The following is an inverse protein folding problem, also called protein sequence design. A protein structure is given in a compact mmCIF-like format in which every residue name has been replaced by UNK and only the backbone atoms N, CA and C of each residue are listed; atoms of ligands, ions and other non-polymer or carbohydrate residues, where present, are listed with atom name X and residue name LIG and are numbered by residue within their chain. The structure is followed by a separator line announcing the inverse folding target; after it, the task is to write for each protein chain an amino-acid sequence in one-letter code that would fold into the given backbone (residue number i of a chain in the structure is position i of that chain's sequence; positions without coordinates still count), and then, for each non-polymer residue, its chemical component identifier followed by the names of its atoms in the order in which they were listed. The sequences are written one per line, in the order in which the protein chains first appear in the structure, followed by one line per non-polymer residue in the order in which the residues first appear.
data_IF_291408668329
#
_entry.id   IF_291408668329
#
_cell.length_a   1.000
_cell.length_b   1.000
_cell.length_c   1.000
_cell.angle_alpha   90.00
_cell.angle_beta   90.00
_cell.angle_gamma   90.00
#
_symmetry.space_group_name_H-M   'P 1'
#
loop_
_entity.id
_entity.type
_entity.pdbx_description
1 polymer ?
#
# COMPACT_ATOMS: atom_id res chain seq x y z
N UNK A 1 -9.45 -13.67 5.58
CA UNK A 1 -9.61 -14.11 4.48
C UNK A 1 -9.22 -12.14 3.49
N UNK A 2 -8.60 -12.41 2.68
CA UNK A 2 -8.40 -11.52 1.89
C UNK A 2 -9.53 -11.38 1.34
N UNK A 3 -10.14 -10.23 0.75
CA UNK A 3 -11.40 -9.62 -0.49
C UNK A 3 -10.86 -10.09 -1.79
N UNK A 4 -11.04 -10.52 -2.68
CA UNK A 4 -10.24 -10.59 -4.31
C UNK A 4 -11.63 -10.41 -4.85
N UNK A 5 -12.76 -11.39 -5.03
CA UNK A 5 -13.68 -11.18 -5.62
C UNK A 5 -15.44 -10.27 -4.88
N UNK A 6 -16.01 -8.87 -5.88
CA UNK A 6 -17.00 -8.36 -4.99
C UNK A 6 -17.70 -8.71 -6.26
N UNK A 7 -19.43 -9.36 -5.88
CA UNK A 7 -20.61 -9.33 -6.27
C UNK A 7 -21.07 -7.56 -6.36
N UNK A 8 -21.10 -7.07 -7.70
CA UNK A 8 -22.43 -5.68 -7.41
C UNK A 8 -23.67 -6.33 -7.54
N UNK A 9 -24.96 -6.31 -6.90
CA UNK A 9 -26.25 -7.08 -6.90
C UNK A 9 -27.17 -5.32 -7.70
N UNK A 10 -27.75 -4.81 -8.49
CA UNK A 10 -28.15 -3.28 -8.88
C UNK A 10 -29.25 -3.89 -10.00
N UNK A 11 -29.64 -2.51 -10.13
CA UNK A 11 -30.73 -2.15 -11.01
C UNK A 11 -29.87 -1.72 -12.32
N UNK A 12 -30.37 -1.28 -13.65
CA UNK A 12 -30.03 -0.75 -15.06
C UNK A 12 -29.69 0.30 -14.54
N UNK A 13 -30.94 0.90 -13.60
CA UNK A 13 -30.84 2.06 -13.44
C UNK A 13 -29.79 2.75 -12.60
N UNK A 14 -29.55 2.23 -11.74
CA UNK A 14 -28.14 2.20 -10.69
C UNK A 14 -26.35 1.45 -11.55
N UNK A 15 -26.83 1.64 -12.43
CA UNK A 15 -25.54 0.80 -13.11
C UNK A 15 -24.34 1.54 -13.52
N UNK A 16 -24.25 3.23 -13.63
CA UNK A 16 -22.96 3.93 -14.08
C UNK A 16 -22.82 4.06 -12.70
N UNK A 17 -23.64 4.25 -11.45
CA UNK A 17 -22.79 4.17 -10.41
C UNK A 17 -22.46 2.89 -9.45
N UNK A 18 -22.60 1.69 -10.35
CA UNK A 18 -21.79 0.57 -9.83
C UNK A 18 -20.73 0.18 -10.74
N UNK A 19 -20.75 0.43 -12.09
CA UNK A 19 -19.49 0.67 -12.61
C UNK A 19 -18.73 1.98 -12.11
N UNK A 20 -18.65 2.96 -11.72
CA UNK A 20 -17.58 3.85 -11.36
C UNK A 20 -17.74 3.35 -9.69
N UNK A 21 -18.31 2.76 -8.73
CA UNK A 21 -17.99 1.95 -8.15
C UNK A 21 -16.90 1.02 -8.28
N UNK A 22 -17.26 -0.02 -9.07
CA UNK A 22 -16.04 -0.92 -9.79
C UNK A 22 -14.62 -0.04 -10.47
N UNK A 23 -14.80 0.86 -10.81
CA UNK A 23 -13.33 1.82 -11.39
C UNK A 23 -12.87 1.75 -9.68
N UNK A 24 -13.37 2.84 -9.15
CA UNK A 24 -12.62 3.09 -7.82
C UNK A 24 -12.25 2.10 -6.66
N UNK A 25 -13.02 0.79 -6.61
CA UNK A 25 -12.43 -0.40 -5.81
C UNK A 25 -11.32 -0.94 -6.29
N UNK A 26 -11.73 -1.70 -7.82
CA UNK A 26 -10.51 -1.99 -8.41
C UNK A 26 -9.23 -1.13 -8.48
N UNK A 27 -9.24 -0.47 -8.65
CA UNK A 27 -8.33 0.79 -8.96
C UNK A 27 -7.63 1.39 -6.89
N UNK A 28 -8.43 1.19 -6.59
CA UNK A 28 -8.19 1.58 -4.98
C UNK A 28 -7.80 0.16 -3.83
N UNK A 29 -8.29 -1.16 -4.73
CA UNK A 29 -7.73 -2.51 -3.94
C UNK A 29 -7.70 -3.57 -4.34
N UNK A 30 -7.35 -4.75 -4.25
CA UNK A 30 -6.38 -5.38 -4.95
C UNK A 30 -7.87 -6.55 -5.21
N UNK A 31 -9.20 -6.00 -5.53
CA UNK A 31 -10.35 -6.61 -6.13
C UNK A 31 -10.34 -6.48 -7.34
N UNK A 32 -11.49 -7.39 -7.95
CA UNK A 32 -12.14 -7.76 -9.16
C UNK A 32 -13.50 -7.33 -8.58
N UNK A 33 -14.59 -7.08 -9.23
CA UNK A 33 -15.72 -6.90 -9.24
C UNK A 33 -16.58 -6.77 -10.86
N UNK A 34 -17.78 -8.42 -10.11
CA UNK A 34 -18.49 -8.89 -11.46
C UNK A 34 -19.90 -7.61 -11.56
N UNK A 35 -19.11 -6.52 -12.37
CA UNK A 35 -20.43 -5.59 -12.55
C UNK A 35 -21.54 -6.31 -13.45
N UNK A 36 -21.04 -7.01 -14.61
CA UNK A 36 -22.32 -6.79 -15.58
C UNK A 36 -22.96 -8.27 -14.92
N UNK A 37 -22.62 -9.36 -14.40
CA UNK A 37 -22.98 -10.44 -13.98
C UNK A 37 -24.21 -9.89 -13.31
N UNK A 38 -23.73 -8.79 -11.99
CA UNK A 38 -24.32 -8.35 -11.11
C UNK A 38 -25.73 -7.37 -11.48
N UNK A 39 -26.15 -7.03 -12.52
CA UNK A 39 -27.09 -6.48 -13.54
C UNK A 39 -28.55 -7.38 -13.30
N UNK A 40 -29.54 -6.79 -12.54
CA UNK A 40 -30.97 -7.16 -12.43
C UNK A 40 -31.43 -7.42 -13.82
N UNK A 41 -31.70 -8.31 -14.56
CA UNK A 41 -32.20 -8.77 -15.69
C UNK A 41 -33.94 -8.59 -15.53
N UNK A 42 -34.46 -8.24 -16.94
CA UNK A 42 -35.74 -8.52 -16.47
C UNK A 42 -36.31 -10.22 -16.18
N UNK A 43 -37.03 -10.42 -15.28
CA UNK A 43 -37.90 -11.03 -14.37
C UNK A 43 -36.80 -11.84 -13.88
N UNK A 44 -35.54 -11.05 -12.91
CA UNK A 44 -35.00 -11.46 -12.23
C UNK A 44 -35.13 -10.21 -10.99
N UNK A 45 -34.70 -10.86 -9.23
CA UNK A 45 -34.90 -9.72 -8.74
C UNK A 45 -33.50 -9.42 -7.93
N UNK A 46 -33.68 -8.88 -7.04
CA UNK A 46 -32.04 -8.33 -5.88
C UNK A 46 -31.90 -9.42 -5.22
N UNK A 47 -32.90 -10.32 -4.54
CA UNK A 47 -32.58 -11.34 -4.14
C UNK A 47 -32.13 -12.81 -4.90
N UNK A 48 -32.36 -12.65 -5.90
CA UNK A 48 -32.37 -13.88 -6.88
C UNK A 48 -30.46 -13.65 -7.45
N UNK A 49 -30.24 -12.15 -7.56
CA UNK A 49 -28.93 -11.62 -7.92
C UNK A 49 -27.85 -12.04 -6.67
N UNK A 50 -28.67 -12.34 -5.16
CA UNK A 50 -27.19 -12.44 -4.12
C UNK A 50 -27.25 -13.77 -4.37
N UNK A 51 -28.12 -14.77 -4.50
CA UNK A 51 -28.39 -16.49 -4.85
C UNK A 51 -26.70 -16.68 -5.67
N UNK A 52 -26.84 -15.99 -6.86
CA UNK A 52 -25.39 -15.96 -8.30
C UNK A 52 -24.44 -15.51 -7.44
N UNK A 53 -23.99 -14.40 -6.59
CA UNK A 53 -23.21 -13.72 -6.13
C UNK A 53 -22.78 -14.78 -5.01
N UNK A 54 -22.95 -15.90 -4.33
CA UNK A 54 -22.77 -17.06 -2.89
C UNK A 54 -21.11 -17.30 -3.27
N UNK A 55 -20.89 -17.15 -4.60
CA UNK A 55 -19.26 -17.84 -4.84
C UNK A 55 -18.39 -16.74 -4.63
N UNK A 56 -18.68 -15.30 -4.36
CA UNK A 56 -17.71 -14.31 -4.43
C UNK A 56 -17.50 -14.19 -2.95
N UNK A 57 -15.99 -13.52 -2.43
CA UNK A 57 -15.66 -13.09 -1.18
C UNK A 57 -16.79 -12.21 -0.30
N UNK A 58 -17.44 -11.15 -1.19
CA UNK A 58 -17.94 -10.19 -0.68
C UNK A 58 -19.44 -9.91 -1.74
N UNK A 59 -20.72 -9.59 -1.73
CA UNK A 59 -21.87 -9.22 -2.29
C UNK A 59 -21.95 -7.76 -1.92
N UNK A 60 -21.99 -6.76 -2.75
CA UNK A 60 -22.14 -5.42 -2.61
C UNK A 60 -23.98 -5.19 -3.12
N UNK A 61 -24.91 -4.54 -1.92
CA UNK A 61 -26.42 -4.86 -2.64
C UNK A 61 -26.62 -3.23 -3.22
N UNK A 62 -26.79 -2.75 -3.89
CA UNK A 62 -27.06 -0.96 -4.55
C UNK A 62 -28.97 -1.59 -4.20
N UNK A 63 -29.40 -0.70 -3.43
CA UNK A 63 -30.74 -0.44 -2.78
C UNK A 63 -31.57 0.96 -3.45
N UNK A 64 -31.71 0.79 -4.42
CA UNK A 64 -33.10 1.71 -4.95
C UNK A 64 -33.88 1.53 -5.08
N UNK A 65 -34.98 2.72 -5.06
CA UNK A 65 -36.47 2.22 -5.94
C UNK A 65 -36.11 1.35 -7.21
N UNK A 66 -35.28 1.49 -7.88
CA UNK A 66 -35.77 0.20 -9.48
C UNK A 66 -35.00 -1.16 -8.87
N UNK A 67 -34.18 -1.32 -8.01
CA UNK A 67 -33.42 -2.89 -7.60
C UNK A 67 -34.20 -2.51 -5.88
N UNK A 68 -35.06 -2.16 -5.54
CA UNK A 68 -36.16 -2.95 -4.09
C UNK A 68 -37.35 -3.35 -4.78
N UNK A 69 -37.99 -4.80 -4.53
CA UNK A 69 -39.10 -5.10 -4.96
C UNK A 69 -39.80 -4.76 -4.21
N UNK A 70 -41.44 -4.30 -4.69
CA UNK A 70 -42.39 -3.40 -3.72
C UNK A 70 -42.66 -4.40 -1.87
N UNK A 71 -42.49 -5.51 -2.24
CA UNK A 71 -42.46 -6.24 -0.87
C UNK A 71 -41.56 -7.04 -0.61
N UNK A 72 -41.63 -7.16 0.36
CA UNK A 72 -39.80 -7.99 1.35
C UNK A 72 -40.63 -9.02 1.71
N UNK A 73 -41.28 -10.00 1.34
CA UNK A 73 -41.48 -11.06 2.20
C UNK A 73 -40.54 -11.66 2.76
N UNK A 74 -40.60 -12.24 4.24
CA UNK A 74 -39.47 -12.46 5.16
C UNK A 74 -39.16 -13.99 4.52
N UNK A 75 -39.96 -14.39 4.55
CA UNK A 75 -39.52 -16.10 3.72
C UNK A 75 -38.71 -16.12 2.88
N UNK A 76 -38.34 -15.15 1.84
CA UNK A 76 -38.05 -15.07 0.68
C UNK A 76 -36.47 -14.38 0.78
N UNK A 77 -36.43 -13.56 1.68
CA UNK A 77 -34.92 -12.41 1.55
C UNK A 77 -34.20 -12.88 2.81
N UNK A 78 -34.56 -13.36 4.14
CA UNK A 78 -33.99 -13.60 5.22
C UNK A 78 -32.93 -15.12 5.34
N UNK A 79 -33.51 -16.51 4.42
CA UNK A 79 -32.95 -17.29 4.22
C UNK A 79 -31.26 -16.56 3.77
N UNK A 80 -32.03 -16.62 2.00
CA UNK A 80 -30.77 -15.61 0.97
C UNK A 80 -29.71 -15.06 1.92
N UNK A 81 -30.11 -13.95 3.05
CA UNK A 81 -29.13 -12.95 3.27
C UNK A 81 -28.57 -12.87 4.26
N UNK A 82 -29.63 -13.90 4.82
CA UNK A 82 -28.78 -14.08 6.21
C UNK A 82 -27.85 -15.67 6.39
N UNK A 83 -28.69 -16.66 6.38
CA UNK A 83 -28.51 -18.04 6.50
C UNK A 83 -27.51 -18.71 5.63
N UNK A 84 -27.39 -18.36 3.97
CA UNK A 84 -27.06 -18.67 2.88
C UNK A 84 -25.81 -17.76 2.87
N UNK A 85 -26.26 -16.58 2.82
CA UNK A 85 -24.74 -15.68 2.84
C UNK A 85 -23.91 -15.88 3.91
N UNK A 86 -24.11 -15.95 4.86
CA UNK A 86 -23.18 -16.62 6.00
C UNK A 86 -22.62 -18.32 6.00
N UNK A 87 -23.07 -19.25 5.68
CA UNK A 87 -22.98 -20.65 5.15
C UNK A 87 -21.72 -20.34 3.80
N UNK A 88 -22.29 -19.79 3.02
CA UNK A 88 -21.19 -19.44 2.06
C UNK A 88 -19.78 -18.21 2.34
N UNK A 89 -20.43 -18.04 3.99
CA UNK A 89 -18.71 -17.00 4.34
C UNK A 89 -18.57 -16.14 3.32
N UNK A 90 -19.95 -15.41 2.42
CA UNK A 90 -19.72 -14.21 1.85
C UNK A 90 -19.95 -12.82 2.72
N UNK A 91 -19.44 -11.91 2.57
CA UNK A 91 -19.08 -10.89 3.00
C UNK A 91 -20.68 -10.01 2.88
N UNK A 92 -21.57 -9.70 3.21
CA UNK A 92 -22.88 -8.82 2.48
C UNK A 92 -22.66 -7.30 3.02
N UNK A 93 -22.62 -6.26 2.19
CA UNK A 93 -22.65 -5.47 2.03
C UNK A 93 -23.99 -4.06 1.19
N UNK A 94 -24.94 -3.34 2.16
CA UNK A 94 -25.88 -2.76 1.96
C UNK A 94 -25.30 -0.89 1.31
N UNK A 95 -25.49 -0.71 0.26
CA UNK A 95 -25.37 1.10 0.00
C UNK A 95 -27.05 1.53 -0.37
N UNK A 96 -27.35 2.01 0.20
CA UNK A 96 -28.69 3.02 -0.03
C UNK A 96 -28.36 4.30 -0.63
N UNK A 97 -29.14 3.70 -1.90
CA UNK A 97 -29.09 5.23 -3.31
C UNK A 97 -29.86 6.02 -3.23
N UNK A 98 -30.92 5.45 -2.82
CA UNK A 98 -32.70 6.21 -3.04
C UNK A 98 -33.33 6.14 -1.98
N UNK A 99 -34.19 6.84 -1.53
CA UNK A 99 -35.17 6.25 -0.75
C UNK A 99 -36.01 4.99 -1.21
N UNK A 100 -36.20 3.60 -0.57
CA UNK A 100 -36.94 2.62 -1.12
C UNK A 100 -37.33 1.93 0.10
N UNK A 101 -38.28 0.66 0.01
CA UNK A 101 -38.66 0.12 1.42
C UNK A 101 -37.60 -0.84 1.39
N UNK A 102 -36.86 -1.34 2.02
CA UNK A 102 -36.25 -2.72 2.78
C UNK A 102 -36.23 -3.14 4.12
N UNK A 103 -36.04 -3.97 4.33
CA UNK A 103 -36.20 -4.42 6.04
C UNK A 103 -34.78 -4.13 6.35
N UNK A 104 -35.46 -3.39 7.78
CA UNK A 104 -34.55 -2.41 8.73
C UNK A 104 -33.17 -3.52 9.73
N UNK A 105 -33.39 -5.10 9.30
CA UNK A 105 -32.60 -5.66 9.56
C UNK A 105 -31.06 -5.79 8.65
N UNK A 106 -31.48 -5.36 7.55
CA UNK A 106 -30.03 -4.91 6.73
C UNK A 106 -29.33 -4.17 7.43
N UNK A 107 -29.60 -2.81 8.30
CA UNK A 107 -28.80 -1.60 8.84
C UNK A 107 -28.34 -2.48 9.61
N UNK A 108 -28.23 -3.44 10.84
CA UNK A 108 -27.91 -4.06 11.47
C UNK A 108 -26.56 -4.65 11.24
N UNK A 109 -26.24 -4.84 9.87
CA UNK A 109 -25.18 -5.62 8.68
C UNK A 109 -24.22 -4.47 8.51
N UNK A 110 -23.21 -4.42 7.87
CA UNK A 110 -22.00 -3.70 6.95
C UNK A 110 -23.65 -2.82 6.37
N UNK A 111 -23.78 -1.47 6.16
CA UNK A 111 -24.42 -0.51 5.87
C UNK A 111 -24.12 0.70 5.55
N UNK A 112 -24.02 1.07 4.32
CA UNK A 112 -23.85 2.34 3.71
C UNK A 112 -24.99 3.23 3.77
N UNK A 113 -24.80 4.69 3.92
CA UNK A 113 -26.39 5.13 3.08
C UNK A 113 -25.17 6.12 2.08
N UNK A 114 -25.54 5.98 1.43
CA UNK A 114 -25.15 6.82 -0.11
C UNK A 114 -25.85 8.01 -0.77
N UNK A 115 -27.03 8.38 -0.16
CA UNK A 115 -28.21 9.32 -0.86
C UNK A 115 -27.34 10.72 -0.87
N UNK A 116 -26.83 11.03 -0.15
CA UNK A 116 -26.32 12.51 0.29
C UNK A 116 -25.14 12.58 -0.04
N UNK A 117 -24.37 11.55 -0.10
CA UNK A 117 -22.37 11.28 -0.03
C UNK A 117 -22.29 10.52 -0.90
N UNK A 118 -22.53 10.35 -2.20
CA UNK A 118 -21.87 9.19 -3.03
C UNK A 118 -20.11 8.78 -2.81
N UNK A 119 -19.67 9.96 -3.18
CA UNK A 119 -18.30 9.62 -2.84
C UNK A 119 -17.52 9.48 -1.38
N UNK A 120 -18.10 9.39 -0.45
CA UNK A 120 -17.70 9.11 0.90
C UNK A 120 -18.45 7.46 0.87
N UNK A 121 -19.47 7.22 0.53
CA UNK A 121 -19.56 5.62 0.35
C UNK A 121 -18.91 5.17 -0.53
N UNK A 122 -18.01 5.71 -1.79
CA UNK A 122 -17.17 4.73 -2.32
C UNK A 122 -16.03 4.83 -1.52
N UNK A 123 -15.52 5.42 -0.43
CA UNK A 123 -14.44 5.92 -0.06
C UNK A 123 -14.59 5.31 1.77
N UNK A 124 -16.33 4.51 2.22
CA UNK A 124 -16.06 3.47 3.27
C UNK A 124 -15.81 2.47 2.56
N UNK A 125 -16.49 1.89 1.67
CA UNK A 125 -16.32 0.63 1.29
C UNK A 125 -15.17 0.46 0.76
N UNK A 126 -13.97 0.90 0.59
CA UNK A 126 -12.46 0.74 0.30
C UNK A 126 -11.79 0.60 1.70
N UNK A 127 -12.37 1.15 2.26
CA UNK A 127 -11.64 1.60 3.85
C UNK A 127 -12.13 -0.11 4.21
N UNK A 128 -13.65 -0.22 4.08
CA UNK A 128 -13.87 -1.78 4.67
C UNK A 128 -12.88 -2.86 4.16
N UNK A 129 -12.96 -2.99 2.82
CA UNK A 129 -12.53 -3.94 2.21
C UNK A 129 -10.94 -3.57 2.67
N UNK A 130 -10.42 -2.85 3.04
CA UNK A 130 -8.79 -2.88 3.88
C UNK A 130 -8.70 -3.28 5.26
N UNK A 131 -9.54 -2.79 5.94
CA UNK A 131 -9.75 -3.28 7.32
C UNK A 131 -9.75 -4.75 7.07
N UNK A 132 -10.85 -5.29 6.27
CA UNK A 132 -11.16 -6.73 5.97
C UNK A 132 -9.82 -8.10 6.04
N UNK A 133 -9.03 -7.11 4.93
CA UNK A 133 -7.76 -7.95 4.76
C UNK A 133 -6.66 -7.81 6.24
N UNK A 134 -6.92 -7.06 7.31
CA UNK A 134 -5.84 -6.77 8.34
C UNK A 134 -6.70 -7.23 9.35
N UNK A 135 -7.63 -8.15 9.65
CA UNK A 135 -8.74 -8.43 10.39
C UNK A 135 -10.40 -9.07 10.44
N UNK A 136 -11.39 -8.76 11.44
CA UNK A 136 -12.68 -8.45 11.33
C UNK A 136 -12.91 -7.13 11.82
N UNK A 137 -13.01 -6.77 10.38
CA UNK A 137 -13.05 -5.17 10.21
C UNK A 137 -14.98 -5.17 9.66
N UNK A 138 -15.57 -3.99 10.60
CA UNK A 138 -16.67 -3.96 10.43
C UNK A 138 -16.99 -2.27 9.75
N UNK A 139 -18.13 -2.25 8.90
CA UNK A 139 -18.27 -0.82 8.77
C UNK A 139 -18.42 0.36 9.63
N UNK A 140 -17.58 1.47 9.75
CA UNK A 140 -17.49 1.94 10.59
C UNK A 140 -17.86 3.30 10.24
N UNK A 141 -18.95 3.96 10.56
CA UNK A 141 -19.30 5.55 10.48
C UNK A 141 -17.90 5.85 9.97
N UNK A 142 -17.03 6.64 9.60
CA UNK A 142 -15.94 7.57 9.44
C UNK A 142 -16.32 8.97 8.80
N UNK A 143 -16.71 10.13 9.67
CA UNK A 143 -16.21 11.51 8.92
C UNK A 143 -14.89 11.63 8.17
N UNK A 144 -14.90 12.04 6.96
CA UNK A 144 -13.44 12.39 6.33
C UNK A 144 -13.82 14.16 6.64
N UNK A 145 -13.05 14.39 6.79
CA UNK A 145 -12.33 15.96 7.26
C UNK A 145 -12.32 16.60 5.74
N UNK A 146 -13.13 17.59 5.90
CA UNK A 146 -13.57 18.39 4.82
C UNK A 146 -11.99 19.05 4.25
N UNK A 147 -11.59 19.86 4.77
CA UNK A 147 -10.28 20.33 4.73
C UNK A 147 -8.98 19.09 4.23
N UNK A 148 -9.11 18.10 3.97
CA UNK A 148 -8.38 17.52 3.42
C UNK A 148 -9.09 16.67 2.61
N UNK A 149 -10.09 17.43 1.90
CA UNK A 149 -10.49 16.59 0.57
C UNK A 149 -9.61 16.73 -0.62
N UNK A 150 -8.88 17.95 -0.84
CA UNK A 150 -7.94 17.64 -1.75
C UNK A 150 -6.79 16.83 -1.73
N UNK A 151 -6.56 16.38 -0.28
CA UNK A 151 -5.58 15.53 0.01
C UNK A 151 -5.97 13.80 -0.45
N UNK A 152 -7.77 13.50 -0.24
CA UNK A 152 -8.41 12.40 -0.69
C UNK A 152 -8.65 12.24 -2.11
N UNK A 153 -8.66 13.40 -2.88
CA UNK A 153 -9.40 13.58 -4.10
C UNK A 153 -7.87 12.91 -5.31
N UNK A 154 -6.63 13.81 -4.68
CA UNK A 154 -5.52 13.65 -5.21
C UNK A 154 -4.78 12.15 -4.98
N UNK A 155 -4.64 12.00 -3.63
CA UNK A 155 -3.99 10.78 -3.04
C UNK A 155 -4.57 9.56 -2.75
N UNK A 156 -5.68 9.74 -2.10
CA UNK A 156 -6.73 8.20 -1.44
C UNK A 156 -7.19 8.03 -2.91
N UNK A 157 -7.76 8.74 -3.66
CA UNK A 157 -8.96 8.49 -4.97
C UNK A 157 -8.29 8.12 -5.72
N UNK A 158 -7.34 8.69 -6.10
CA UNK A 158 -6.21 8.16 -7.61
C UNK A 158 -4.73 7.95 -7.32
N UNK A 159 -4.07 7.85 -7.99
CA UNK A 159 -2.14 8.01 -7.51
C UNK A 159 -1.90 9.40 -7.91
N UNK A 160 -0.85 9.82 -6.62
CA UNK A 160 -0.96 11.05 -7.21
C UNK A 160 0.29 11.27 -6.36
N UNK A 161 1.32 12.97 -6.84
CA UNK A 161 2.12 13.52 -5.63
C UNK A 161 1.92 14.93 -5.47
N UNK A 162 1.89 15.36 -4.07
CA UNK A 162 1.76 16.19 -3.66
C UNK A 162 2.84 16.68 -2.33
N UNK A 163 3.41 18.09 -2.83
CA UNK A 163 4.33 18.70 -1.96
C UNK A 163 3.46 19.73 -0.70
N UNK A 164 3.98 19.61 0.33
CA UNK A 164 3.21 19.63 1.28
C UNK A 164 4.07 20.21 2.74
N UNK A 165 3.09 20.50 3.98
CA UNK A 165 3.85 20.44 5.65
C UNK A 165 4.05 19.04 6.11
N UNK A 166 4.81 18.75 6.90
CA UNK A 166 5.26 18.12 7.57
C UNK A 166 4.20 17.74 8.52
N UNK A 167 3.86 18.57 8.97
CA UNK A 167 2.10 18.32 9.92
C UNK A 167 0.78 18.20 9.36
N UNK A 168 0.69 18.79 7.83
CA UNK A 168 -0.37 18.10 7.33
C UNK A 168 -0.45 16.88 6.29
N UNK A 169 0.68 16.48 6.28
CA UNK A 169 1.12 15.13 5.91
C UNK A 169 1.21 13.96 6.94
N UNK A 170 1.37 14.19 8.35
CA UNK A 170 1.31 13.53 9.20
C UNK A 170 -0.60 13.31 9.67
N UNK A 171 -1.12 14.59 9.75
CA UNK A 171 -2.64 14.49 9.97
C UNK A 171 -3.44 13.91 8.90
N UNK A 172 -2.75 13.76 7.51
CA UNK A 172 -3.34 13.10 6.28
C UNK A 172 -3.16 11.78 6.66
N UNK A 173 -2.06 11.37 7.11
CA UNK A 173 -1.40 9.95 6.96
C UNK A 173 -2.26 9.03 8.03
N UNK A 174 -2.42 9.57 9.39
CA UNK A 174 -3.14 9.14 10.47
C UNK A 174 -4.92 9.23 9.90
N UNK A 175 -5.23 10.00 9.18
CA UNK A 175 -6.50 10.04 9.11
C UNK A 175 -6.80 8.57 7.95
N UNK A 176 -6.33 8.90 6.82
CA UNK A 176 -6.54 8.34 5.65
C UNK A 176 -5.46 7.01 5.68
N UNK A 177 -4.87 6.59 7.00
CA UNK A 177 -4.51 5.23 6.84
C UNK A 177 -5.09 3.88 6.59
N UNK A 178 -6.08 3.77 6.77
CA UNK A 178 -7.42 2.98 6.46
C UNK A 178 -7.75 2.66 4.83
N UNK A 179 -7.21 3.55 4.03
CA UNK A 179 -7.52 3.96 2.51
C UNK A 179 -6.81 3.21 1.83
N UNK A 180 -5.20 3.04 2.30
CA UNK A 180 -4.54 2.17 1.85
C UNK A 180 -4.35 0.96 2.12
N UNK A 181 -3.11 0.18 1.75
CA UNK A 181 -2.45 -1.08 1.82
C UNK A 181 -1.92 -0.89 2.72
N UNK A 182 -0.92 0.15 2.82
CA UNK A 182 0.08 0.47 3.45
C UNK A 182 0.04 1.86 3.58
N UNK A 183 0.84 2.63 4.77
CA UNK A 183 1.62 3.52 5.01
C UNK A 183 2.90 3.67 5.47
N UNK A 184 3.56 3.98 4.61
CA UNK A 184 5.32 4.02 4.41
C UNK A 184 5.93 5.48 4.79
N UNK A 185 6.28 5.59 6.19
CA UNK A 185 6.80 6.88 6.12
C UNK A 185 8.10 6.80 6.35
N UNK A 186 8.73 7.84 5.60
CA UNK A 186 10.43 7.36 5.63
C UNK A 186 11.10 8.77 5.79
N UNK A 187 11.75 8.93 6.74
CA UNK A 187 13.10 10.41 7.10
C UNK A 187 13.92 10.08 6.21
N UNK A 188 14.00 11.66 5.87
CA UNK A 188 15.39 11.63 4.32
C UNK A 188 15.28 12.66 4.90
N UNK A 189 15.41 13.48 5.66
CA UNK A 189 16.38 14.73 6.52
C UNK A 189 17.54 14.31 6.50
N UNK A 190 18.53 14.69 5.34
CA UNK A 190 19.89 14.36 5.96
C UNK A 190 20.38 12.97 5.45
N UNK A 191 19.59 12.38 5.18
CA UNK A 191 19.92 11.15 4.80
C UNK A 191 20.37 10.72 3.13
N UNK A 192 21.18 9.44 2.77
CA UNK A 192 21.58 9.24 1.17
C UNK A 192 20.74 8.53 0.80
N UNK A 193 20.37 8.57 -0.59
CA UNK A 193 19.52 7.73 -1.31
C UNK A 193 19.79 5.80 -0.90
N UNK A 194 20.84 5.57 -0.55
CA UNK A 194 20.85 4.31 -0.13
C UNK A 194 20.56 3.88 1.32
N UNK A 195 20.53 4.69 2.28
CA UNK A 195 19.86 5.04 3.08
C UNK A 195 18.41 4.91 3.37
N UNK A 196 17.71 5.78 2.79
CA UNK A 196 16.10 5.81 2.26
C UNK A 196 15.89 4.83 1.63
N UNK A 197 16.53 4.11 0.53
CA UNK A 197 16.10 2.89 0.21
C UNK A 197 16.14 1.80 0.29
N UNK A 198 17.45 1.45 1.68
CA UNK A 198 17.14 0.42 2.88
C UNK A 198 16.52 0.83 3.44
N UNK A 199 15.76 1.28 4.17
CA UNK A 199 14.75 1.80 5.27
C UNK A 199 13.30 1.82 4.50
N UNK A 200 13.11 1.86 3.05
CA UNK A 200 12.08 1.95 2.20
C UNK A 200 12.28 0.04 2.16
N UNK A 201 13.01 -0.57 1.45
CA UNK A 201 13.13 -2.12 1.44
C UNK A 201 12.84 -2.74 2.79
N UNK A 202 13.19 -2.34 3.55
CA UNK A 202 13.17 -2.86 5.15
C UNK A 202 11.44 -2.55 5.48
N UNK A 203 11.02 -1.70 5.42
CA UNK A 203 9.18 -1.77 5.32
C UNK A 203 8.76 -2.56 4.76
N UNK A 204 9.34 -2.62 3.14
CA UNK A 204 8.27 -3.34 2.07
C UNK A 204 8.96 -4.96 2.33
N UNK A 205 9.77 -5.59 2.85
CA UNK A 205 10.36 -6.49 3.27
C UNK A 205 10.91 -7.51 1.91
N UNK A 206 12.02 -6.23 1.84
CA UNK A 206 12.45 -6.23 0.13
C UNK A 206 13.58 -6.46 0.41
N UNK A 207 14.86 -7.87 0.33
CA UNK A 207 16.41 -8.07 0.22
C UNK A 207 16.85 -6.69 -1.28
N UNK A 208 17.49 -6.36 -0.69
CA UNK A 208 18.49 -5.19 -0.95
C UNK A 208 19.48 -5.19 -1.65
N UNK A 209 20.13 -6.57 -2.26
CA UNK A 209 21.71 -6.61 -2.79
C UNK A 209 22.00 -6.12 -4.01
N UNK A 210 21.27 -5.33 -4.80
CA UNK A 210 21.97 -4.81 -5.38
C UNK A 210 22.56 -3.16 -4.92
N UNK A 211 23.06 -2.65 -6.03
CA UNK A 211 23.76 -1.52 -6.08
C UNK A 211 22.53 -0.26 -5.78
N UNK A 212 22.42 0.81 -5.37
CA UNK A 212 21.71 2.02 -4.62
C UNK A 212 20.35 2.12 -6.10
N UNK A 213 20.85 2.64 -7.33
CA UNK A 213 19.81 2.26 -8.21
C UNK A 213 19.15 1.34 -8.90
N UNK A 214 19.71 0.00 -9.05
CA UNK A 214 18.71 -1.27 -8.87
C UNK A 214 17.55 -1.55 -7.98
N UNK A 215 18.27 -1.21 -6.31
CA UNK A 215 17.36 -1.04 -5.18
C UNK A 215 16.00 0.16 -5.34
N UNK A 216 17.03 1.21 -5.81
CA UNK A 216 15.71 2.06 -6.22
C UNK A 216 14.57 1.95 -7.12
N UNK A 217 15.35 1.34 -8.76
CA UNK A 217 14.33 0.23 -9.19
C UNK A 217 13.18 -0.64 -8.70
N UNK A 218 13.90 -2.02 -8.49
CA UNK A 218 12.78 -2.78 -7.42
C UNK A 218 11.91 -1.99 -6.27
N UNK A 219 12.14 -1.10 -5.54
CA UNK A 219 11.03 -0.67 -4.93
C UNK A 219 10.32 0.34 -5.95
N UNK A 220 10.74 0.93 -6.86
CA UNK A 220 9.56 1.52 -7.38
C UNK A 220 8.44 0.50 -8.40
N UNK A 221 9.37 -0.40 -8.69
CA UNK A 221 8.62 -1.38 -9.21
C UNK A 221 7.39 -2.17 -8.68
N UNK A 222 8.00 -2.62 -7.06
CA UNK A 222 7.00 -3.33 -6.70
C UNK A 222 5.52 -1.86 -5.98
N UNK A 223 5.85 -0.13 -5.88
CA UNK A 223 5.17 0.08 -5.27
C UNK A 223 4.22 0.77 -6.66
N UNK A 224 4.54 0.71 -8.07
CA UNK A 224 3.77 0.72 -8.98
C UNK A 224 2.51 0.00 -9.21
N UNK A 225 2.95 -1.29 -8.29
CA UNK A 225 1.42 -2.50 -8.25
C UNK A 225 0.56 -2.03 -7.06
N UNK A 226 1.36 -1.66 -5.90
CA UNK A 226 0.63 -1.47 -4.88
C UNK A 226 0.11 -0.56 -4.51
N UNK A 227 -1.07 -0.48 -3.54
CA UNK A 227 -1.79 0.77 -3.18
C UNK A 227 -1.42 1.69 -1.60
N UNK A 228 -0.14 2.25 -2.24
CA UNK A 228 0.77 2.51 -0.58
C UNK A 228 0.50 4.11 -0.25
N UNK A 229 0.44 4.47 0.63
CA UNK A 229 0.91 5.81 0.82
C UNK A 229 2.34 6.11 1.29
N UNK A 230 3.34 6.47 0.18
CA UNK A 230 4.44 6.68 0.48
C UNK A 230 4.60 8.34 0.81
N UNK A 231 5.46 8.53 2.10
CA UNK A 231 5.69 9.60 2.70
C UNK A 231 7.22 10.13 2.86
N UNK A 232 7.88 10.55 2.01
CA UNK A 232 8.97 11.00 1.74
C UNK A 232 9.32 12.52 3.03
N UNK A 233 10.27 12.45 4.02
CA UNK A 233 9.81 13.64 4.64
C UNK A 233 11.03 14.16 4.89
N UNK A 234 11.23 15.58 4.35
CA UNK A 234 12.08 15.97 3.79
C UNK A 234 13.43 15.80 2.98
N UNK A 235 12.95 15.46 2.14
CA UNK A 235 13.76 14.92 0.88
C UNK A 235 14.16 15.92 0.30
N UNK A 236 15.96 15.66 -0.42
CA UNK A 236 16.86 15.83 -1.62
C UNK A 236 16.18 15.86 -2.85
N UNK A 237 15.76 16.48 -3.62
CA UNK A 237 15.73 16.46 -5.36
C UNK A 237 16.12 15.23 -5.84
N UNK A 238 17.17 14.67 -5.51
CA UNK A 238 17.63 13.13 -5.99
C UNK A 238 16.67 12.07 -5.47
N UNK A 239 16.41 11.98 -4.42
CA UNK A 239 15.69 11.14 -3.51
C UNK A 239 14.27 11.52 -4.03
N UNK A 240 13.48 12.23 -4.50
CA UNK A 240 12.35 12.63 -5.08
C UNK A 240 12.25 11.73 -6.74
N UNK A 241 13.27 12.45 -7.27
CA UNK A 241 13.58 11.62 -8.79
C UNK A 241 13.77 9.84 -8.72
N UNK A 242 14.31 9.34 -7.44
CA UNK A 242 14.66 8.36 -7.58
C UNK A 242 13.83 7.43 -6.81
N UNK A 243 12.74 7.90 -6.47
CA UNK A 243 11.76 6.97 -5.09
C UNK A 243 10.30 7.31 -5.48
N UNK A 244 10.07 8.50 -5.86
CA UNK A 244 8.45 8.63 -6.59
C UNK A 244 7.77 7.54 -7.67
N UNK A 245 7.24 6.43 -7.21
CA UNK A 245 7.08 5.18 -8.08
C UNK A 245 5.80 5.98 -8.87
N UNK A 246 5.56 5.49 -10.40
CA UNK A 246 4.57 5.77 -11.46
C UNK A 246 3.42 4.25 -11.36
N UNK A 247 2.70 4.43 -10.84
CA UNK A 247 1.76 3.74 -10.78
C UNK A 247 0.33 3.83 -9.58
N UNK A 248 0.21 2.59 -9.11
CA UNK A 248 -1.17 3.10 -8.00
C UNK A 248 -0.56 3.52 -6.42
N UNK A 249 0.49 3.82 -6.18
CA UNK A 249 0.95 4.25 -5.10
C UNK A 249 1.03 5.59 -4.98
N UNK A 250 0.54 6.46 -4.04
CA UNK A 250 0.62 7.99 -3.84
C UNK A 250 1.45 7.99 -2.87
N UNK A 251 2.19 9.44 -3.28
CA UNK A 251 3.53 10.16 -2.57
C UNK A 251 3.46 11.29 -1.59
N UNK A 252 3.35 11.67 -0.83
CA UNK A 252 3.86 12.96 0.35
C UNK A 252 4.99 12.99 0.07
N UNK A 253 5.40 14.36 -0.25
CA UNK A 253 7.02 14.83 0.09
C UNK A 253 6.62 16.08 0.48
N UNK A 254 7.53 16.22 1.99
CA UNK A 254 7.28 16.98 2.91
C UNK A 254 8.43 18.10 2.89
N UNK A 255 7.98 19.51 2.86
CA UNK A 255 9.82 20.55 2.53
C UNK A 255 10.00 20.92 4.18
N UNK A 256 9.47 20.38 5.16
CA UNK A 256 9.91 20.51 6.76
C UNK A 256 10.22 18.86 7.03
N UNK A 257 10.73 18.48 8.15
CA UNK A 257 11.49 17.70 8.62
C UNK A 257 10.23 17.55 9.93
N UNK A 258 9.53 15.93 9.78
CA UNK A 258 8.60 15.49 11.16
C UNK A 258 9.61 14.68 12.14
N UNK A 259 9.99 13.89 11.04
CA UNK A 259 11.18 12.90 11.91
C UNK A 259 12.71 12.90 12.10
N UNK A 260 13.51 13.10 12.87
CA UNK A 260 14.86 13.13 12.28
C UNK A 260 15.75 11.83 12.97
N UNK A 261 16.33 11.05 11.92
CA UNK A 261 16.95 9.35 12.41
C UNK A 261 18.50 10.18 12.30
N UNK A 262 19.20 9.86 13.30
CA UNK A 262 20.34 9.72 12.85
C UNK A 262 21.19 8.11 12.52
N UNK A 263 22.13 7.82 11.69
CA UNK A 263 22.08 6.45 11.06
C UNK A 263 23.43 6.90 11.77
N UNK A 264 24.06 5.47 12.45
CA UNK A 264 25.52 5.18 13.34
C UNK A 264 26.36 5.30 12.27
N UNK A 265 27.10 5.80 12.37
CA UNK A 265 28.58 5.88 11.62
C UNK A 265 29.70 4.64 12.46
N UNK A 266 29.40 3.19 12.50
CA UNK A 266 30.19 2.38 13.03
C UNK A 266 30.53 0.93 12.50
N UNK A 267 31.46 0.52 12.39
CA UNK A 267 31.96 -0.55 11.67
C UNK A 267 30.58 -1.67 12.09
N UNK A 268 30.30 -1.60 13.41
CA UNK A 268 29.44 -2.50 14.22
C UNK A 268 27.87 -2.81 13.34
N UNK A 269 27.77 -1.01 12.96
CA UNK A 269 26.43 -1.32 12.16
C UNK A 269 26.26 -1.17 10.82
N UNK A 270 27.75 -0.89 10.21
CA UNK A 270 27.95 -1.51 8.80
C UNK A 270 28.01 -3.12 8.57
N UNK A 271 28.07 -3.59 9.58
CA UNK A 271 27.97 -5.31 9.87
C UNK A 271 26.16 -5.98 10.11
N UNK A 272 25.56 -4.98 10.80
CA UNK A 272 24.16 -5.32 10.75
C UNK A 272 23.77 -4.86 9.46
N UNK A 273 23.68 -4.30 8.68
CA UNK A 273 23.36 -3.53 7.58
C UNK A 273 23.99 -5.07 6.45
N UNK A 274 25.04 -5.64 6.20
CA UNK A 274 25.53 -6.26 5.84
C UNK A 274 24.64 -7.92 5.93
N UNK A 275 24.23 -7.98 7.33
CA UNK A 275 23.64 -9.11 7.71
C UNK A 275 21.79 -9.28 7.16
N UNK A 276 21.44 -7.77 7.53
CA UNK A 276 20.22 -7.31 6.91
C UNK A 276 20.22 -7.40 5.71
N UNK A 277 21.21 -7.47 4.50
CA UNK A 277 20.85 -7.39 3.26
C UNK A 277 20.75 -6.16 2.69
N UNK A 278 21.38 -5.24 3.09
CA UNK A 278 21.42 -3.72 2.82
C UNK A 278 22.62 -3.38 2.20
N UNK A 279 23.17 -3.82 1.23
CA UNK A 279 24.93 -3.79 0.82
C UNK A 279 24.87 -2.70 0.16
N UNK A 280 23.85 -1.56 -0.50
CA UNK A 280 24.20 -0.43 -1.05
C UNK A 280 24.22 0.88 0.36
N UNK A 281 23.55 0.57 1.38
CA UNK A 281 24.30 1.39 2.57
C UNK A 281 25.46 1.01 3.58
N UNK A 282 25.84 0.35 3.23
CA UNK A 282 26.76 -0.80 3.90
C UNK A 282 28.00 -0.34 3.32
N UNK A 283 27.95 -0.29 1.94
CA UNK A 283 29.28 0.45 1.01
C UNK A 283 29.53 1.52 1.12
N UNK A 284 28.26 2.07 1.33
CA UNK A 284 28.46 4.10 1.45
C UNK A 284 29.26 3.91 2.71
N UNK A 285 28.54 3.69 3.65
CA UNK A 285 29.47 3.81 5.40
C UNK A 285 30.52 3.53 5.35
N UNK A 286 31.00 1.82 4.67
CA UNK A 286 32.65 1.66 4.72
C UNK A 286 33.20 2.74 4.24
N UNK A 287 32.96 3.04 3.26
CA UNK A 287 33.79 4.09 2.37
C UNK A 287 34.02 5.36 2.91
N UNK A 288 32.82 6.33 3.77
CA UNK A 288 32.81 7.19 4.43
C UNK A 288 33.77 6.94 5.68
N UNK A 289 34.04 5.45 6.27
CA UNK A 289 34.71 5.29 7.83
C UNK A 289 36.04 4.52 7.18
N UNK A 290 36.44 4.04 5.59
CA UNK A 290 37.57 3.90 4.90
C UNK A 290 38.41 5.10 5.07
N UNK A 291 37.63 6.38 4.48
CA UNK A 291 38.14 7.65 4.36
C UNK A 291 38.71 8.09 5.55
N UNK A 292 37.93 7.54 6.74
CA UNK A 292 38.07 8.79 8.08
C UNK A 292 39.66 7.86 8.93
N UNK A 293 39.74 6.48 7.81
CA UNK A 293 40.93 6.18 8.61
C UNK A 293 40.53 4.95 9.45
N UNK A 294 39.53 4.56 9.61
CA UNK A 294 38.57 3.96 11.18
C UNK A 294 38.97 2.39 10.51
N UNK A 295 39.56 1.64 10.99
CA UNK A 295 39.75 0.20 10.54
C UNK A 295 40.10 -0.36 9.47
N UNK A 296 41.33 0.60 8.71
CA UNK A 296 41.25 0.68 7.46
C UNK A 296 41.25 -1.10 6.51
N UNK A 297 41.73 -1.52 6.70
CA UNK A 297 41.89 -3.12 6.31
C UNK A 297 40.66 -3.58 6.75
N UNK A 298 39.98 -3.67 7.92
CA UNK A 298 38.70 -4.29 7.93
C UNK A 298 37.32 -3.99 6.87
N UNK A 299 37.23 -1.98 7.13
CA UNK A 299 36.38 -1.93 5.60
C UNK A 299 36.95 -2.17 4.50
N UNK A 300 37.80 -2.10 4.17
CA UNK A 300 38.10 -2.65 2.59
C UNK A 300 37.96 -3.78 2.45
N UNK A 301 38.57 -4.95 3.40
CA UNK A 301 37.45 -6.34 3.30
C UNK A 301 36.58 -6.83 2.92
N UNK A 302 35.52 -5.95 3.71
CA UNK A 302 33.94 -5.95 3.81
C UNK A 302 33.58 -5.62 2.34
N UNK A 303 34.08 -3.81 1.94
CA UNK A 303 33.91 -3.58 0.11
C UNK A 303 34.26 -4.37 -0.52
N UNK A 304 35.69 -5.09 -0.65
CA UNK A 304 35.88 -6.16 -1.96
C UNK A 304 34.74 -7.28 -2.09
N UNK A 305 34.45 -7.57 -0.41
CA UNK A 305 33.11 -8.29 -0.35
C UNK A 305 31.51 -7.85 -1.38
N UNK A 306 31.61 -6.95 -0.85
CA UNK A 306 30.51 -6.55 -1.60
C UNK A 306 30.75 -5.96 -3.42
N UNK A 307 31.47 -5.69 -3.68
CA UNK A 307 32.36 -5.21 -4.84
C UNK A 307 31.85 -6.47 -5.82
N UNK A 308 32.50 -7.76 -5.12
CA UNK A 308 32.88 -8.89 -5.86
C UNK A 308 31.32 -9.33 -6.19
N UNK A 309 30.65 -9.44 -5.54
CA UNK A 309 28.98 -9.44 -5.28
C UNK A 309 28.10 -8.73 -6.45
N UNK A 310 28.97 -7.57 -6.65
CA UNK A 310 27.93 -6.63 -7.86
C UNK A 310 29.10 -6.76 -8.88
N UNK A 311 29.90 -7.44 -9.26
CA UNK A 311 30.99 -8.31 -10.39
C UNK A 311 31.39 -6.81 -10.83
N UNK A 312 31.83 -6.05 -9.70
CA UNK A 312 32.76 -5.02 -9.95
C UNK A 312 34.57 -5.33 -9.15
N UNK A 313 34.87 -5.97 -10.10
CA UNK A 313 36.28 -7.00 -10.08
C UNK A 313 37.64 -5.98 -9.84
N UNK A 314 37.42 -4.91 -10.86
CA UNK A 314 38.58 -3.95 -11.14
C UNK A 314 38.30 -3.30 -9.31
N UNK A 315 37.60 -2.62 -9.31
CA UNK A 315 37.59 -2.13 -7.94
C UNK A 315 37.81 -2.84 -6.57
N UNK A 316 37.26 -4.32 -6.47
CA UNK A 316 37.95 -5.12 -5.24
C UNK A 316 38.62 -5.06 -5.39
N UNK A 317 39.84 -5.85 -6.56
CA UNK A 317 41.47 -5.62 -6.94
C UNK A 317 42.23 -4.38 -6.13
N UNK A 318 41.57 -3.21 -6.42
CA UNK A 318 42.18 -2.10 -6.02
C UNK A 318 42.06 -1.82 -4.88
N UNK A 319 40.97 -2.03 -4.33
CA UNK A 319 40.66 -2.22 -2.48
C UNK A 319 41.64 -3.13 -2.26
N UNK A 320 41.52 -4.17 -2.25
CA UNK A 320 43.06 -5.81 -2.27
C UNK A 320 44.44 -5.35 -2.34
N UNK A 321 44.64 -4.48 -3.46
CA UNK A 321 46.04 -4.27 -3.70
C UNK A 321 46.39 -2.54 -2.46
N UNK A 322 45.47 -1.87 -2.55
CA UNK A 322 45.96 -0.79 -1.12
C UNK A 322 45.86 -0.73 0.14
N UNK A 323 45.22 -1.75 0.54
CA UNK A 323 44.91 -1.70 1.66
C UNK A 323 44.40 -3.59 2.30
N UNK A 324 45.61 -4.25 1.73
CA UNK A 324 45.73 -5.68 1.71
C UNK A 324 46.36 -5.86 3.00
N UNK A 325 46.68 -7.06 3.37
CA UNK A 325 47.77 -6.99 4.80
C UNK A 325 48.91 -6.85 3.99
N UNK A 326 49.87 -6.57 4.72
CA UNK A 326 51.67 -6.47 4.01
C UNK A 326 51.69 -8.34 3.73
N UNK A 327 52.03 -8.46 2.73
CA UNK A 327 52.90 -9.90 2.39
C UNK A 327 53.49 -10.29 3.73
N UNK A 328 53.00 -11.21 4.37
CA UNK A 328 53.64 -12.02 5.55
C UNK A 328 55.40 -12.34 5.05
N UNK A 329 56.08 -11.74 5.91
CA UNK A 329 57.17 -11.86 5.15
C UNK A 329 57.72 -13.59 4.72
N UNK A 330 57.84 -14.04 3.65
CA UNK A 330 58.01 -15.31 3.22
C UNK A 330 59.66 -15.56 3.99
N UNK A 331 59.01 -16.58 4.64
CA UNK A 331 59.66 -17.11 5.79
C UNK A 331 61.09 -18.22 4.96
N UNK A 332 62.03 -17.12 4.62
CA UNK A 332 63.12 -17.66 4.00
C UNK A 332 63.76 -19.26 4.27
N UNK A 333 62.81 -19.82 3.01
CA UNK A 333 63.05 -21.50 2.83
C UNK A 333 64.43 -21.31 2.65
N UNK A 334 65.31 -21.56 3.47
CA UNK A 334 66.67 -22.21 3.57
C UNK A 334 67.92 -21.55 2.31
#
# INVERSE_FOLDING_TARGET
MSLRTIFLAHAEADHEFARRLTEFLEFGCNVICDTDEGLILPGEDLIGKVENGLATDAIVLLLSEASCPARWPRERWEPVLFEEAHRARVELVTVLLSDCPFPTLLQRRNFVDARTNRLAALRLLKRWIWQRDRGPGQLLNAAFSADLEDFYSRLADKAGTLEVSGAAALRFAREASQQFEAVLWVPCFHRSLAQIAGELGSQLGLCLEGTTEENCRKIQDLLSARRCLLVLDAPDSNVVVALVPQGRTSTLVTFDSVSVVETPESLAYARTLISDRRYAEAYELLYCLLRSGVVPETCARELTWICEHWDRIEEANSLRFRYGPEPSEQLALF
#
